data_IF_505121195371
#
_entry.id   IF_505121195371
#
_cell.length_a   1.000
_cell.length_b   1.000
_cell.length_c   1.000
_cell.angle_alpha   90.00
_cell.angle_beta   90.00
_cell.angle_gamma   90.00
#
_symmetry.space_group_name_H-M   'P 1'
#
loop_
_entity.id
_entity.type
_entity.pdbx_description
1 polymer ?
#
# COMPACT_ATOMS: atom_id res chain seq x y z
N UNK A 1 25.81 0.63 -33.15
CA UNK A 1 24.53 0.41 -32.84
C UNK A 1 24.46 0.23 -31.32
N UNK A 2 24.12 1.26 -30.40
CA UNK A 2 24.64 0.91 -29.05
C UNK A 2 23.03 0.25 -28.45
N UNK A 3 23.36 -0.46 -27.14
CA UNK A 3 22.39 -1.04 -26.89
C UNK A 3 22.06 0.16 -25.71
N UNK A 4 20.95 0.59 -25.96
CA UNK A 4 19.99 1.47 -25.35
C UNK A 4 19.55 0.72 -24.14
N UNK A 5 19.94 0.46 -23.33
CA UNK A 5 19.92 -0.48 -22.02
C UNK A 5 18.22 0.04 -21.12
N UNK A 6 17.17 -0.74 -21.06
CA UNK A 6 16.12 -0.74 -20.09
C UNK A 6 16.05 0.72 -18.99
N UNK A 7 14.93 1.24 -19.64
CA UNK A 7 14.48 1.99 -18.76
C UNK A 7 13.89 2.21 -18.13
N UNK A 8 13.76 0.85 -17.02
CA UNK A 8 13.08 0.34 -16.14
C UNK A 8 13.58 1.11 -14.96
N UNK A 9 12.15 2.37 -14.95
CA UNK A 9 12.32 3.04 -13.46
C UNK A 9 12.10 2.19 -12.48
N UNK A 10 13.34 2.47 -11.65
CA UNK A 10 13.80 1.72 -10.34
C UNK A 10 12.86 2.13 -9.58
N UNK A 11 12.15 2.87 -9.47
CA UNK A 11 11.72 3.29 -8.22
C UNK A 11 10.17 2.90 -7.70
N UNK A 12 9.38 1.86 -8.55
CA UNK A 12 8.43 1.71 -8.14
C UNK A 12 8.64 -0.17 -7.06
N UNK A 13 9.35 -0.56 -7.94
CA UNK A 13 9.88 -1.69 -7.22
C UNK A 13 10.35 -1.51 -5.85
N UNK A 14 12.26 -0.29 -5.87
CA UNK A 14 11.64 -0.13 -4.16
C UNK A 14 11.14 0.33 -3.20
N UNK A 15 10.09 0.57 -3.79
CA UNK A 15 8.71 1.84 -3.48
C UNK A 15 8.00 0.58 -2.73
N UNK A 16 7.61 -0.45 -3.42
CA UNK A 16 6.70 -1.44 -2.94
C UNK A 16 7.22 -2.29 -1.76
N UNK A 17 8.77 -2.43 -2.33
CA UNK A 17 9.36 -3.25 -0.72
C UNK A 17 9.88 -2.29 0.08
N UNK A 18 10.03 -1.22 0.41
CA UNK A 18 9.75 -0.44 1.49
C UNK A 18 8.45 -0.29 2.16
N UNK A 19 7.60 -0.27 0.94
CA UNK A 19 6.06 -0.49 1.87
C UNK A 19 5.64 -1.44 2.23
N UNK A 20 5.97 -3.06 1.63
CA UNK A 20 5.89 -3.97 2.43
C UNK A 20 6.52 -4.66 3.85
N UNK A 21 7.77 -3.56 3.71
CA UNK A 21 8.91 -3.90 5.21
C UNK A 21 8.10 -2.90 6.01
N UNK A 22 7.55 -1.65 5.49
CA UNK A 22 6.98 -1.12 7.02
C UNK A 22 5.56 -1.61 7.58
N UNK A 23 4.87 -2.15 6.34
CA UNK A 23 3.55 -2.83 6.87
C UNK A 23 3.83 -3.67 7.86
N UNK A 24 4.94 -4.72 7.73
CA UNK A 24 5.15 -5.96 8.42
C UNK A 24 6.14 -5.52 9.50
N UNK A 25 6.43 -4.31 9.85
CA UNK A 25 7.22 -3.81 10.89
C UNK A 25 6.07 -3.01 12.31
N UNK A 26 5.14 -2.59 11.36
CA UNK A 26 4.01 -2.04 11.96
C UNK A 26 2.78 -3.29 12.18
N UNK A 27 2.72 -4.20 11.55
CA UNK A 27 1.94 -5.66 12.47
C UNK A 27 3.05 -6.28 13.37
N UNK A 28 3.99 -6.24 13.62
CA UNK A 28 5.02 -7.11 14.54
C UNK A 28 5.28 -5.96 15.87
N UNK A 29 4.82 -4.80 15.65
CA UNK A 29 4.12 -3.61 16.67
C UNK A 29 3.14 -3.64 17.28
N UNK A 30 2.24 -4.73 16.64
CA UNK A 30 0.92 -4.45 16.76
C UNK A 30 -0.17 -3.80 16.49
N UNK A 31 0.26 -2.48 16.01
CA UNK A 31 -0.34 -1.73 14.90
C UNK A 31 -1.94 -2.69 14.34
N UNK A 32 -2.73 -1.83 14.30
CA UNK A 32 -4.26 -2.83 13.60
C UNK A 32 -3.68 -1.89 12.21
N UNK A 33 -4.43 -2.94 10.80
CA UNK A 33 -4.86 -2.43 10.01
C UNK A 33 -5.18 -1.00 9.89
N UNK A 34 -6.19 -1.02 10.60
CA UNK A 34 -6.94 0.70 10.52
C UNK A 34 -5.75 1.89 11.17
N UNK A 35 -4.84 1.09 11.42
CA UNK A 35 -3.33 2.73 12.04
C UNK A 35 -2.83 2.42 11.01
N UNK A 36 -2.69 1.63 10.28
CA UNK A 36 -1.36 1.58 9.15
C UNK A 36 -1.98 2.26 8.18
N UNK A 37 -3.23 1.76 7.77
CA UNK A 37 -4.06 2.83 6.36
C UNK A 37 -4.32 4.32 6.88
N UNK A 38 -4.49 4.25 8.25
CA UNK A 38 -4.20 6.06 8.60
C UNK A 38 -3.13 6.58 7.93
N UNK A 39 -1.81 5.84 8.67
CA UNK A 39 -0.50 6.16 7.96
C UNK A 39 -0.58 6.64 6.40
N UNK A 40 -1.11 5.24 5.38
CA UNK A 40 -0.73 5.76 4.03
C UNK A 40 -1.53 6.82 3.61
N UNK A 41 -2.59 7.01 4.35
CA UNK A 41 -3.66 8.35 3.94
C UNK A 41 -4.82 7.46 3.35
N UNK A 42 -4.72 6.49 3.25
CA UNK A 42 -5.77 5.00 2.67
C UNK A 42 -6.89 5.39 3.26
N UNK A 43 -8.49 5.96 3.09
CA UNK A 43 -9.57 6.57 3.33
C UNK A 43 -10.51 5.04 4.37
N UNK A 44 -11.28 5.24 5.07
CA UNK A 44 -11.99 4.20 5.80
C UNK A 44 -12.91 3.79 4.30
N UNK A 45 -12.88 1.99 5.08
CA UNK A 45 -13.68 1.22 3.69
C UNK A 45 -15.19 2.00 3.78
N UNK A 46 -15.74 2.00 2.79
CA UNK A 46 -16.99 2.92 2.18
C UNK A 46 -18.33 2.14 2.86
N UNK A 47 -18.20 0.88 3.07
CA UNK A 47 -19.39 -0.23 3.21
C UNK A 47 -19.72 -0.80 4.25
N UNK A 48 -19.23 0.22 5.50
CA UNK A 48 -19.40 -0.27 6.62
C UNK A 48 -20.35 0.72 7.81
N UNK A 49 -21.61 0.11 7.59
CA UNK A 49 -22.40 0.38 8.64
C UNK A 49 -22.26 0.21 10.00
N UNK A 50 -20.84 -0.87 10.14
CA UNK A 50 -20.37 -1.67 11.25
C UNK A 50 -18.82 -1.37 11.42
N UNK A 51 -18.04 -1.50 12.45
CA UNK A 51 -17.19 -1.59 12.72
C UNK A 51 -16.05 -2.32 11.34
N UNK A 52 -15.36 -1.72 10.27
CA UNK A 52 -14.75 -2.37 9.35
C UNK A 52 -13.39 -3.47 9.71
N UNK A 53 -13.79 -4.48 8.92
CA UNK A 53 -12.36 -5.67 9.59
C UNK A 53 -10.96 -5.34 9.24
N UNK A 54 -10.27 -6.47 9.51
CA UNK A 54 -8.95 -6.24 9.01
C UNK A 54 -9.14 -6.71 7.71
N UNK A 55 -10.11 -6.94 7.30
CA UNK A 55 -9.99 -7.55 5.48
C UNK A 55 -10.41 -6.58 5.03
N UNK A 56 -11.40 -5.42 5.20
CA UNK A 56 -11.96 -4.13 4.87
C UNK A 56 -10.81 -3.47 4.15
N UNK A 57 -9.63 -3.01 5.75
CA UNK A 57 -8.83 -2.38 5.42
C UNK A 57 -7.58 -3.05 4.59
N UNK A 58 -7.18 -4.32 4.83
CA UNK A 58 -6.28 -4.59 3.73
C UNK A 58 -6.86 -4.32 2.19
N UNK A 59 -8.41 -4.77 1.85
CA UNK A 59 -8.38 -4.04 0.43
C UNK A 59 -8.55 -2.82 0.42
N UNK A 60 -8.84 -2.06 0.81
CA UNK A 60 -8.89 -0.54 0.88
C UNK A 60 -7.42 0.08 0.65
N UNK A 61 -6.32 -1.05 1.27
CA UNK A 61 -4.45 -0.57 1.64
C UNK A 61 -4.61 -0.58 -0.09
N UNK A 62 -4.46 -2.06 -0.55
CA UNK A 62 -4.45 -2.66 -2.09
C UNK A 62 -5.05 -1.56 -3.02
N UNK A 63 -6.31 -1.09 -3.02
CA UNK A 63 -7.47 -0.27 -4.24
C UNK A 63 -6.83 1.14 -4.14
N UNK A 64 -6.46 1.43 -2.68
CA UNK A 64 -5.38 2.63 -2.89
C UNK A 64 -4.17 2.58 -3.47
N UNK A 65 -3.33 1.97 -3.22
CA UNK A 65 -2.13 1.95 -3.55
C UNK A 65 -2.42 1.56 -5.00
N UNK A 66 -2.81 0.45 -5.47
CA UNK A 66 -3.29 0.13 -7.46
C UNK A 66 -3.88 1.62 -7.63
N UNK A 67 -4.43 2.47 -7.28
CA UNK A 67 -5.06 3.61 -7.56
C UNK A 67 -3.64 4.60 -7.83
N UNK A 68 -3.17 4.69 -6.67
CA UNK A 68 -1.62 5.55 -6.56
C UNK A 68 -0.71 4.67 -8.04
N UNK A 69 -0.63 3.53 -8.33
CA UNK A 69 0.52 3.47 -9.10
C UNK A 69 -0.38 2.78 -10.68
N UNK A 70 -1.67 3.41 -10.57
CA UNK A 70 -2.36 3.62 -11.89
C UNK A 70 -1.91 5.35 -12.51
N UNK A 71 -1.49 5.86 -11.46
CA UNK A 71 -1.46 7.39 -12.03
C UNK A 71 -0.27 7.42 -11.46
N UNK A 72 0.79 6.82 -11.45
CA UNK A 72 2.49 7.00 -11.67
C UNK A 72 3.17 6.70 -13.10
#
# INVERSE_FOLDING_TARGET
MDADSAGAVPGGVQTEDLLTRAVIEALKAGKSWAHIATQLGVPPPSTCDHVATDRDWQEAIVDHENARAARA
#
